data_IF_387595510270
#
_entry.id   IF_387595510270
#
_cell.length_a   1.000
_cell.length_b   1.000
_cell.length_c   1.000
_cell.angle_alpha   90.00
_cell.angle_beta   90.00
_cell.angle_gamma   90.00
#
_symmetry.space_group_name_H-M   'P 1'
#
loop_
_entity.id
_entity.type
_entity.pdbx_description
1 polymer ?
#
# COMPACT_ATOMS: atom_id res chain seq x y z
N UNK A 1 -25.85 -25.55 -53.08
CA UNK A 1 -26.33 -26.36 -51.37
C UNK A 1 -25.28 -26.89 -50.86
N UNK A 2 -25.03 -26.07 -49.69
CA UNK A 2 -23.81 -26.26 -48.78
C UNK A 2 -24.85 -26.72 -47.31
N UNK A 3 -24.86 -27.89 -46.75
CA UNK A 3 -25.52 -27.88 -45.22
C UNK A 3 -24.79 -27.51 -44.40
N UNK A 4 -25.27 -26.54 -43.70
CA UNK A 4 -24.65 -26.03 -42.55
C UNK A 4 -25.26 -26.86 -41.17
N UNK A 5 -24.19 -27.77 -40.91
CA UNK A 5 -23.96 -28.22 -39.87
C UNK A 5 -24.69 -28.08 -38.50
N UNK A 6 -25.82 -28.16 -37.79
CA UNK A 6 -26.39 -27.61 -36.71
C UNK A 6 -25.45 -28.51 -35.51
N UNK A 7 -24.40 -27.55 -34.30
CA UNK A 7 -24.14 -27.79 -33.53
C UNK A 7 -24.85 -28.39 -32.69
N UNK A 8 -24.84 -29.43 -32.02
CA UNK A 8 -25.72 -30.10 -30.88
C UNK A 8 -25.70 -29.04 -29.72
N UNK A 9 -26.69 -28.30 -29.12
CA UNK A 9 -26.55 -27.65 -27.54
C UNK A 9 -25.66 -27.81 -26.59
N UNK A 10 -25.64 -29.21 -26.57
CA UNK A 10 -24.32 -30.33 -25.57
C UNK A 10 -22.94 -29.60 -26.03
N UNK A 11 -22.58 -29.78 -27.36
CA UNK A 11 -21.23 -29.42 -27.72
C UNK A 11 -21.14 -27.86 -27.15
N UNK A 12 -21.80 -27.14 -27.12
CA UNK A 12 -21.42 -25.39 -27.26
C UNK A 12 -21.47 -25.21 -25.41
N UNK A 13 -22.43 -26.43 -25.09
CA UNK A 13 -21.74 -25.86 -23.15
C UNK A 13 -20.72 -26.54 -23.10
N UNK A 14 -20.35 -27.61 -23.98
CA UNK A 14 -18.48 -28.82 -23.38
C UNK A 14 -17.65 -27.54 -23.48
N UNK A 15 -17.67 -26.90 -24.79
CA UNK A 15 -16.50 -25.76 -25.83
C UNK A 15 -16.63 -24.97 -24.83
N UNK A 16 -17.85 -24.10 -23.72
CA UNK A 16 -17.88 -23.18 -23.48
C UNK A 16 -17.17 -23.50 -21.85
N UNK A 17 -17.69 -24.67 -21.36
CA UNK A 17 -17.15 -25.07 -19.39
C UNK A 17 -15.18 -25.24 -20.08
N UNK A 18 -15.11 -25.98 -21.65
CA UNK A 18 -13.50 -25.61 -21.49
C UNK A 18 -12.66 -24.22 -21.66
N UNK A 19 -13.63 -23.43 -22.43
CA UNK A 19 -13.15 -21.95 -22.35
C UNK A 19 -12.98 -21.42 -21.04
N UNK A 20 -14.43 -21.61 -20.12
CA UNK A 20 -13.95 -21.29 -18.84
C UNK A 20 -13.00 -21.48 -17.96
N UNK A 21 -12.79 -22.72 -18.03
CA UNK A 21 -11.40 -23.72 -17.69
C UNK A 21 -10.16 -22.91 -17.97
N UNK A 22 -9.83 -22.68 -19.22
CA UNK A 22 -8.45 -21.94 -19.81
C UNK A 22 -8.64 -20.84 -19.53
N UNK A 23 -9.50 -19.86 -18.43
CA UNK A 23 -9.45 -18.79 -18.44
C UNK A 23 -8.97 -18.16 -16.60
N UNK A 24 -8.46 -19.56 -16.08
CA UNK A 24 -7.77 -19.32 -14.79
C UNK A 24 -6.10 -18.76 -15.28
N UNK A 25 -5.91 -17.99 -16.00
CA UNK A 25 -4.77 -17.13 -15.25
C UNK A 25 -5.09 -16.54 -14.19
N UNK A 26 -3.99 -16.97 -12.95
CA UNK A 26 -3.21 -16.01 -11.97
C UNK A 26 -3.58 -14.72 -12.24
N UNK A 27 -4.40 -13.91 -11.71
CA UNK A 27 -4.33 -12.62 -11.83
C UNK A 27 -3.28 -12.17 -10.83
N UNK A 28 -2.26 -12.26 -10.76
CA UNK A 28 -0.99 -11.33 -10.07
C UNK A 28 -1.66 -10.25 -9.87
N UNK A 29 -2.67 -10.45 -9.01
CA UNK A 29 -2.67 -8.48 -7.77
C UNK A 29 -1.31 -8.69 -6.89
N UNK A 30 -0.85 -7.75 -6.72
CA UNK A 30 0.23 -7.44 -5.61
C UNK A 30 -0.32 -8.27 -4.58
N UNK A 31 0.59 -8.98 -3.22
CA UNK A 31 0.34 -9.43 -2.21
C UNK A 31 0.36 -8.27 -1.49
N UNK A 32 -0.79 -8.41 -0.34
CA UNK A 32 -0.62 -7.53 0.45
C UNK A 32 -0.54 -8.54 2.04
N UNK A 33 0.24 -7.42 2.85
CA UNK A 33 0.40 -8.39 4.06
C UNK A 33 -0.08 -6.98 5.49
N UNK A 34 -0.23 -7.20 6.12
CA UNK A 34 -0.40 -6.58 7.71
C UNK A 34 0.16 -6.44 8.43
N UNK A 35 1.08 -5.19 8.96
CA UNK A 35 1.13 -4.83 10.24
C UNK A 35 0.47 -4.51 11.62
N UNK A 36 -0.04 -5.18 12.47
CA UNK A 36 -1.15 -4.97 12.93
C UNK A 36 -0.83 -5.28 14.58
N UNK A 37 -0.08 -4.80 14.94
CA UNK A 37 0.66 -4.15 16.55
C UNK A 37 0.24 -3.15 17.24
N UNK A 38 -0.18 -3.37 18.58
CA UNK A 38 -0.68 -2.46 19.29
C UNK A 38 -2.26 -2.06 18.92
N UNK A 39 -1.74 -0.03 18.81
CA UNK A 39 -3.25 0.47 18.38
C UNK A 39 -2.65 1.20 17.24
N UNK A 40 -1.52 0.76 16.43
CA UNK A 40 -0.95 1.61 15.03
C UNK A 40 -1.09 0.64 14.14
N UNK A 41 -2.05 -0.04 13.15
CA UNK A 41 -2.33 -1.02 12.15
C UNK A 41 -2.32 -0.36 10.45
N UNK A 42 -1.34 -1.23 9.76
CA UNK A 42 -1.34 -0.98 8.44
C UNK A 42 -1.03 -2.15 7.23
N UNK A 43 -1.26 -1.93 6.51
CA UNK A 43 -1.21 -2.70 5.17
C UNK A 43 0.19 -2.66 4.24
N UNK A 44 0.45 -3.31 3.42
CA UNK A 44 1.31 -2.85 2.89
C UNK A 44 1.75 -3.99 1.49
N UNK A 45 1.72 -3.37 0.22
CA UNK A 45 2.06 -4.02 -0.88
C UNK A 45 3.15 -4.57 -1.40
N UNK A 46 3.29 -5.94 -1.85
CA UNK A 46 4.33 -6.67 -2.39
C UNK A 46 5.06 -5.67 -3.65
N UNK A 47 4.52 -4.87 -3.85
CA UNK A 47 5.05 -3.73 -5.17
C UNK A 47 6.03 -3.09 -4.37
N UNK A 48 6.09 -2.66 -3.43
CA UNK A 48 7.28 -2.07 -2.69
C UNK A 48 5.96 -0.23 -2.26
N UNK A 49 4.91 -0.43 -2.25
CA UNK A 49 3.74 1.17 -2.34
C UNK A 49 2.57 0.79 -2.23
N UNK A 50 1.97 1.27 -1.25
CA UNK A 50 0.62 1.52 -0.82
C UNK A 50 -0.08 2.24 -1.73
N UNK A 51 -0.38 2.15 -3.30
CA UNK A 51 -1.36 3.03 -3.76
C UNK A 51 -2.84 3.02 -3.42
N UNK A 52 -3.19 3.92 -4.03
CA UNK A 52 -4.96 4.25 -3.47
C UNK A 52 -5.72 3.07 -3.98
N UNK A 53 -6.52 2.69 -3.44
CA UNK A 53 -7.33 1.45 -3.77
C UNK A 53 -6.58 0.08 -3.89
N UNK A 54 -5.29 0.19 -3.12
CA UNK A 54 -4.42 -1.02 -3.16
C UNK A 54 -5.06 -2.53 -2.72
N UNK A 55 -5.04 -2.36 -1.59
CA UNK A 55 -5.51 -3.64 -0.76
C UNK A 55 -6.52 -5.01 -0.84
N UNK A 56 -7.74 -4.22 -1.78
CA UNK A 56 -8.82 -4.82 -2.29
C UNK A 56 -8.99 -4.87 -3.58
N UNK A 57 -8.81 -3.53 -4.23
CA UNK A 57 -8.82 -2.99 -5.65
C UNK A 57 -10.75 -2.96 -5.72
N UNK A 58 -10.99 -2.20 -4.17
CA UNK A 58 -12.49 -1.93 -4.29
C UNK A 58 -12.48 -0.01 -4.23
N UNK A 59 -13.46 1.10 -4.86
CA UNK A 59 -13.58 1.99 -4.40
C UNK A 59 -13.78 2.51 -2.97
N UNK A 60 -14.75 1.59 -2.78
CA UNK A 60 -15.12 1.33 -1.37
C UNK A 60 -14.26 1.81 -0.28
N UNK A 61 -12.34 1.57 -0.32
CA UNK A 61 -11.79 1.43 0.43
C UNK A 61 -10.93 2.35 0.10
N UNK A 62 -11.23 3.46 -0.34
CA UNK A 62 -10.09 4.47 -0.98
C UNK A 62 -9.77 5.38 0.45
N UNK A 63 -9.63 4.94 1.19
CA UNK A 63 -9.05 5.35 2.25
C UNK A 63 -8.37 4.24 3.41
N UNK A 64 -7.52 3.68 3.29
CA UNK A 64 -7.40 2.20 4.08
C UNK A 64 -5.90 1.88 4.30
N UNK A 65 -5.37 1.91 5.59
CA UNK A 65 -4.11 1.54 6.21
C UNK A 65 -3.92 2.80 6.89
N UNK A 66 -2.42 3.11 7.70
CA UNK A 66 -1.99 3.72 8.52
C UNK A 66 -3.33 4.00 9.68
N UNK A 67 -4.02 3.08 10.41
CA UNK A 67 -5.21 3.20 11.42
C UNK A 67 -4.50 3.54 12.59
N UNK A 68 -4.91 4.63 13.00
CA UNK A 68 -4.65 4.50 14.68
C UNK A 68 -5.85 6.00 15.20
N UNK A 69 -6.50 5.48 16.68
CA UNK A 69 -6.43 4.02 17.29
C UNK A 69 -6.91 2.98 16.06
N UNK A 70 -6.26 1.45 15.98
CA UNK A 70 -6.88 0.88 14.93
C UNK A 70 -8.04 -0.15 15.96
N UNK A 71 -8.25 -0.38 16.84
CA UNK A 71 -9.46 -0.90 18.16
C UNK A 71 -10.19 -0.23 17.52
N UNK A 72 -11.09 0.87 17.16
CA UNK A 72 -12.13 1.55 16.22
C UNK A 72 -12.09 1.35 15.00
N UNK A 73 -13.11 1.09 14.52
CA UNK A 73 -13.81 1.24 12.97
C UNK A 73 -13.13 2.79 12.36
N UNK A 74 -13.44 2.54 11.01
CA UNK A 74 -12.89 3.56 10.43
C UNK A 74 -11.85 5.01 11.06
N UNK A 75 -10.66 4.25 11.56
CA UNK A 75 -9.66 5.38 11.54
C UNK A 75 -8.63 5.19 10.84
N UNK A 76 -8.84 4.72 9.52
CA UNK A 76 -8.03 4.76 8.51
C UNK A 76 -7.82 6.57 8.18
N UNK A 77 -5.88 6.39 8.00
CA UNK A 77 -5.86 7.74 7.83
C UNK A 77 -4.60 8.04 6.44
N UNK A 78 -4.61 7.07 5.29
CA UNK A 78 -3.95 7.06 4.16
C UNK A 78 -4.59 7.10 3.43
N UNK A 79 -4.32 7.46 2.23
CA UNK A 79 -5.47 7.74 1.03
C UNK A 79 -4.08 6.61 -0.06
N UNK A 80 -3.33 7.35 -0.03
CA UNK A 80 -1.93 6.57 -1.17
C UNK A 80 -0.56 6.90 -0.11
N UNK A 81 0.00 6.11 -0.71
CA UNK A 81 1.67 6.36 -1.30
C UNK A 81 2.10 5.85 -2.38
N UNK A 82 3.28 6.79 -2.83
CA UNK A 82 3.62 6.61 -4.30
C UNK A 82 5.32 6.48 -4.43
N UNK A 83 6.01 5.67 -4.93
CA UNK A 83 7.37 5.89 -5.46
C UNK A 83 7.87 5.95 -7.05
N UNK A 84 7.94 7.03 -7.03
CA UNK A 84 8.88 7.36 -8.36
C UNK A 84 10.25 7.19 -8.62
N UNK A 85 11.15 6.38 -9.36
CA UNK A 85 12.49 6.46 -9.32
C UNK A 85 12.68 6.95 -10.52
N UNK A 86 13.31 8.07 -10.91
CA UNK A 86 14.10 8.73 -12.20
C UNK A 86 15.70 8.90 -12.55
N UNK A 87 15.96 8.36 -13.74
CA UNK A 87 17.29 8.42 -13.81
C UNK A 87 17.09 9.30 -15.45
N UNK A 88 18.43 9.50 -15.80
CA UNK A 88 18.80 10.36 -16.86
C UNK A 88 19.65 9.51 -17.99
N UNK A 89 19.52 9.26 -19.34
CA UNK A 89 20.91 8.77 -20.43
C UNK A 89 20.73 7.62 -20.05
N UNK A 90 19.28 6.94 -20.30
CA UNK A 90 19.09 5.05 -19.78
C UNK A 90 18.66 4.42 -21.14
N UNK A 91 19.20 3.35 -21.13
CA UNK A 91 19.26 2.91 -22.20
C UNK A 91 17.97 1.58 -21.92
N UNK A 92 16.76 1.04 -22.51
CA UNK A 92 15.73 0.80 -21.98
C UNK A 92 15.64 -0.75 -22.79
N UNK A 93 15.98 -2.07 -22.13
CA UNK A 93 15.97 -2.98 -23.19
C UNK A 93 14.51 -3.88 -23.30
N UNK A 94 13.35 -3.49 -22.46
CA UNK A 94 12.06 -3.82 -22.53
C UNK A 94 11.74 -2.19 -23.69
N UNK A 95 11.43 -1.44 -23.55
CA UNK A 95 11.56 -0.95 -24.37
C UNK A 95 12.15 -0.35 -25.61
N UNK A 96 13.09 -1.15 -26.19
CA UNK A 96 14.42 -1.13 -27.14
C UNK A 96 14.22 0.31 -27.58
N UNK A 97 14.83 1.15 -26.54
CA UNK A 97 14.60 2.66 -26.96
C UNK A 97 15.69 3.24 -25.74
N UNK A 98 16.78 4.29 -25.90
CA UNK A 98 17.21 5.37 -25.03
C UNK A 98 16.58 6.48 -25.17
N UNK A 99 16.10 7.01 -23.67
CA UNK A 99 15.91 7.72 -23.13
C UNK A 99 16.82 9.18 -22.52
N UNK A 100 16.18 9.95 -22.94
CA UNK A 100 17.07 10.79 -21.77
C UNK A 100 16.55 11.14 -20.31
N UNK A 101 15.48 10.88 -20.44
CA UNK A 101 14.60 10.97 -19.11
C UNK A 101 13.82 9.18 -18.85
N UNK A 102 14.33 8.47 -17.89
CA UNK A 102 13.36 7.20 -17.40
C UNK A 102 13.00 7.75 -16.23
N UNK A 103 11.85 7.43 -15.95
CA UNK A 103 10.91 7.52 -14.65
C UNK A 103 10.56 5.75 -14.81
N UNK A 104 10.47 5.21 -13.34
CA UNK A 104 9.39 4.22 -13.07
C UNK A 104 9.07 4.19 -11.87
N UNK A 105 7.54 4.06 -11.85
CA UNK A 105 6.77 4.22 -10.92
C UNK A 105 5.53 2.82 -10.14
N UNK A 106 5.83 3.65 -8.97
CA UNK A 106 3.93 2.47 -8.23
C UNK A 106 3.61 3.56 -7.80
N UNK A 107 2.17 3.78 -8.15
CA UNK A 107 1.12 4.77 -7.43
C UNK A 107 0.97 6.09 -7.82
N UNK A 108 0.32 7.24 -7.65
CA UNK A 108 -0.49 7.07 -6.48
C UNK A 108 -1.82 5.74 -6.74
N UNK A 109 -1.93 5.67 -7.98
CA UNK A 109 -3.29 5.50 -8.50
C UNK A 109 -2.96 3.83 -9.20
N UNK A 110 -3.65 3.08 -9.45
CA UNK A 110 -2.86 1.82 -10.71
C UNK A 110 -3.06 2.02 -11.97
N UNK A 111 -2.89 0.86 -12.91
CA UNK A 111 -2.71 -0.12 -12.54
C UNK A 111 -0.89 -0.49 -11.94
N UNK A 112 -0.73 -1.40 -10.81
CA UNK A 112 0.97 -1.31 -11.01
C UNK A 112 1.03 -2.55 -12.14
N UNK A 113 2.39 -2.41 -12.81
CA UNK A 113 2.98 -3.56 -13.29
C UNK A 113 4.42 -4.34 -12.89
N UNK A 114 3.81 -4.97 -11.93
CA UNK A 114 4.70 -6.30 -11.00
C UNK A 114 5.65 -7.40 -12.40
N UNK A 115 4.98 -7.08 -13.52
CA UNK A 115 5.79 -7.98 -14.61
C UNK A 115 7.11 -7.52 -15.67
N UNK A 116 6.86 -5.97 -15.31
CA UNK A 116 8.02 -5.02 -16.28
C UNK A 116 8.28 -3.69 -15.65
N UNK A 117 7.66 -3.65 -14.09
CA UNK A 117 8.31 -2.13 -13.94
C UNK A 117 8.55 -2.15 -12.03
N UNK A 118 8.07 -3.18 -11.04
CA UNK A 118 7.99 -3.04 -10.35
C UNK A 118 8.12 -4.42 -9.68
N UNK A 119 8.74 -5.02 -9.89
CA UNK A 119 8.98 -6.56 -9.82
C UNK A 119 9.54 -7.24 -8.67
N UNK A 120 8.26 -7.34 -7.95
CA UNK A 120 8.22 -8.49 -6.49
C UNK A 120 9.06 -9.93 -6.47
N UNK A 121 10.18 -9.47 -5.63
CA UNK A 121 11.06 -11.12 -5.28
C UNK A 121 10.77 -11.65 -4.02
N UNK A 122 11.01 -11.06 -2.91
CA UNK A 122 10.30 -11.31 -1.61
C UNK A 122 9.12 -10.52 -0.65
N UNK A 123 8.87 -11.17 -0.20
CA UNK A 123 7.42 -10.26 0.97
C UNK A 123 7.14 -11.32 1.82
N UNK A 124 7.69 -11.08 3.21
CA UNK A 124 8.08 -12.09 4.29
C UNK A 124 7.76 -11.42 5.23
N UNK A 125 6.93 -11.54 6.38
CA UNK A 125 6.33 -11.34 7.11
C UNK A 125 7.06 -11.89 8.29
N UNK A 126 8.02 -11.44 9.15
CA UNK A 126 8.41 -12.03 10.64
C UNK A 126 8.17 -11.56 11.47
N UNK A 127 7.64 -12.32 12.58
CA UNK A 127 7.31 -12.19 13.98
C UNK A 127 7.94 -12.60 15.44
N UNK A 128 7.77 -11.95 16.49
CA UNK A 128 8.67 -12.16 17.31
C UNK A 128 8.14 -13.02 18.16
N UNK A 129 6.68 -13.52 18.26
CA UNK A 129 5.43 -14.14 18.75
C UNK A 129 4.52 -14.48 17.20
N UNK A 130 4.17 -15.56 17.52
CA UNK A 130 2.47 -15.74 16.77
C UNK A 130 1.66 -14.43 17.26
N UNK A 131 0.39 -14.93 16.08
CA UNK A 131 -0.58 -13.84 16.30
C UNK A 131 -1.12 -14.62 17.78
N UNK A 132 -1.53 -13.76 18.67
CA UNK A 132 -2.38 -13.79 19.94
C UNK A 132 -3.47 -14.74 19.55
N UNK A 133 -3.83 -15.63 20.45
CA UNK A 133 -5.06 -16.28 20.96
C UNK A 133 -5.88 -15.43 22.03
N UNK A 134 -6.65 -14.98 21.73
CA UNK A 134 -8.31 -14.29 22.36
C UNK A 134 -9.78 -15.00 22.36
N UNK A 135 -9.52 -15.53 24.02
CA UNK A 135 -10.65 -16.25 23.96
C UNK A 135 -11.09 -15.90 25.58
N UNK A 136 -12.44 -15.13 24.93
CA UNK A 136 -13.20 -15.03 26.46
C UNK A 136 -14.67 -15.52 26.30
N UNK A 137 -14.98 -16.43 27.87
CA UNK A 137 -16.02 -17.16 27.71
C UNK A 137 -16.28 -18.05 26.49
N UNK A 138 -14.89 -18.86 26.31
CA UNK A 138 -14.87 -20.18 25.36
C UNK A 138 -15.12 -19.39 23.88
N UNK A 139 -15.43 -18.20 23.86
CA UNK A 139 -15.75 -17.67 22.30
C UNK A 139 -14.29 -16.93 22.34
N UNK A 140 -13.99 -17.26 20.87
CA UNK A 140 -12.56 -16.42 20.06
C UNK A 140 -13.39 -14.60 20.24
N UNK A 141 -12.37 -13.54 20.75
CA UNK A 141 -12.86 -12.46 20.98
C UNK A 141 -12.19 -11.48 20.55
N UNK A 142 -11.44 -11.97 19.60
CA UNK A 142 -10.50 -10.53 18.71
C UNK A 142 -10.72 -10.70 17.14
N UNK A 143 -10.72 -9.05 17.15
CA UNK A 143 -11.37 -8.93 15.44
C UNK A 143 -10.26 -8.75 14.40
N UNK A 144 -9.11 -9.13 15.46
CA UNK A 144 -7.91 -8.96 14.06
C UNK A 144 -7.14 -9.98 13.97
N UNK A 145 -7.44 -11.69 14.87
CA UNK A 145 -7.32 -12.50 14.90
C UNK A 145 -6.25 -13.25 13.45
N UNK A 146 -6.70 -12.82 12.02
CA UNK A 146 -6.04 -13.36 10.80
C UNK A 146 -5.71 -11.57 10.06
N UNK A 147 -5.45 -11.19 10.38
CA UNK A 147 -5.22 -9.58 10.14
C UNK A 147 -3.90 -9.28 9.64
N UNK A 148 -2.70 -10.03 10.33
CA UNK A 148 -1.01 -10.32 10.60
C UNK A 148 -0.85 -11.76 10.80
N UNK A 149 -0.55 -12.48 9.33
CA UNK A 149 -0.55 -13.66 8.98
C UNK A 149 1.47 -13.89 9.20
N UNK A 150 2.21 -14.23 10.29
CA UNK A 150 3.00 -14.16 10.53
C UNK A 150 4.12 -15.50 9.57
N UNK A 151 5.10 -15.17 8.56
CA UNK A 151 5.30 -16.54 7.70
C UNK A 151 6.76 -16.65 8.32
N UNK A 152 7.59 -16.11 8.97
CA UNK A 152 8.63 -16.51 9.71
C UNK A 152 8.60 -16.44 11.74
N UNK A 153 8.71 -16.93 12.00
CA UNK A 153 8.71 -16.61 13.78
C UNK A 153 10.69 -16.63 13.99
N UNK A 154 10.24 -15.67 14.49
CA UNK A 154 12.24 -15.23 15.31
C UNK A 154 11.97 -14.99 16.35
N UNK A 155 12.47 -15.06 17.56
CA UNK A 155 12.06 -14.84 18.75
C UNK A 155 13.52 -13.81 19.27
N UNK A 156 14.10 -13.79 18.41
CA UNK A 156 15.84 -12.90 18.93
C UNK A 156 15.09 -11.70 18.22
N UNK A 157 14.28 -11.23 17.28
CA UNK A 157 13.33 -10.19 16.81
C UNK A 157 13.49 -8.99 17.41
N UNK A 158 14.19 -8.11 17.28
CA UNK A 158 14.18 -6.56 18.06
C UNK A 158 12.85 -5.85 17.97
N UNK A 159 11.79 -6.26 17.24
CA UNK A 159 10.63 -5.17 17.10
C UNK A 159 9.63 -6.42 17.17
N UNK A 160 8.39 -5.96 17.55
CA UNK A 160 7.15 -7.08 17.62
C UNK A 160 6.97 -8.03 16.05
N UNK A 161 7.04 -7.28 14.69
CA UNK A 161 7.02 -7.78 13.66
C UNK A 161 7.75 -6.80 12.92
N UNK A 162 8.20 -7.35 11.58
CA UNK A 162 9.33 -6.49 10.36
C UNK A 162 8.44 -7.65 9.28
N UNK A 163 8.32 -6.56 8.34
CA UNK A 163 7.88 -7.20 7.15
C UNK A 163 9.40 -6.36 6.55
N UNK A 164 9.68 -7.63 5.17
CA UNK A 164 10.75 -7.77 4.87
C UNK A 164 10.55 -7.53 3.13
N UNK A 165 11.04 -6.80 1.90
CA UNK A 165 10.35 -6.85 0.98
C UNK A 165 11.44 -6.24 -0.24
N UNK A 166 11.48 -7.13 -1.30
CA UNK A 166 12.48 -7.25 -2.54
C UNK A 166 11.92 -6.93 -3.63
N UNK A 167 12.62 -5.75 -4.12
CA UNK A 167 11.31 -5.60 -5.36
C UNK A 167 12.52 -5.00 -6.42
N UNK A 168 12.66 -5.35 -7.39
CA UNK A 168 13.73 -5.49 -8.76
C UNK A 168 12.78 -4.21 -9.62
N UNK A 169 13.15 -3.30 -10.06
CA UNK A 169 12.59 -2.27 -11.27
C UNK A 169 13.59 -2.51 -12.23
N UNK A 170 12.84 -1.82 -13.63
CA UNK A 170 13.03 -1.82 -15.07
C UNK A 170 14.19 -1.27 -15.15
N UNK A 171 14.26 -0.32 -14.07
CA UNK A 171 15.69 0.12 -14.12
C UNK A 171 17.28 0.30 -13.38
N UNK A 172 16.81 -1.39 -13.21
CA UNK A 172 18.06 -2.17 -12.75
C UNK A 172 18.30 -1.70 -11.06
N UNK A 173 17.30 -1.23 -10.34
CA UNK A 173 17.49 -1.20 -8.81
C UNK A 173 16.65 -2.16 -8.29
N UNK A 174 17.45 -2.58 -7.55
CA UNK A 174 16.85 -3.72 -6.30
C UNK A 174 16.72 -2.81 -5.15
N UNK A 175 15.43 -2.22 -4.60
CA UNK A 175 14.53 -2.06 -3.44
C UNK A 175 14.67 -3.19 -2.77
N UNK A 176 15.69 -3.37 -1.28
CA UNK A 176 14.88 -3.88 -0.09
C UNK A 176 14.23 -3.35 1.23
N UNK A 177 13.38 -3.45 1.16
CA UNK A 177 12.37 -2.37 2.12
C UNK A 177 12.32 -3.03 3.75
N UNK A 178 12.43 -2.95 4.48
CA UNK A 178 12.28 -3.12 6.12
C UNK A 178 11.46 -2.86 6.88
N UNK A 179 10.13 -3.50 7.14
CA UNK A 179 8.96 -2.45 8.12
C UNK A 179 8.97 -2.88 9.04
N UNK A 180 9.87 -2.83 9.84
CA UNK A 180 9.69 -2.61 11.37
C UNK A 180 8.53 -2.21 12.37
N UNK A 181 7.28 -3.16 12.90
CA UNK A 181 6.36 -2.11 13.76
C UNK A 181 6.61 -3.05 15.56
N UNK A 182 6.49 -1.79 16.04
CA UNK A 182 6.90 -1.75 17.55
C UNK A 182 5.64 -1.63 18.41
N UNK A 183 5.31 -1.77 19.48
CA UNK A 183 4.28 -1.46 20.41
C UNK A 183 5.63 -1.33 22.04
N UNK A 184 5.07 -0.66 22.61
CA UNK A 184 5.90 -0.14 23.72
C UNK A 184 5.12 0.34 24.73
N UNK A 185 5.34 0.18 25.90
CA UNK A 185 4.45 0.83 26.89
C UNK A 185 4.63 2.24 27.65
N UNK A 186 6.21 2.20 26.81
CA UNK A 186 6.70 3.79 27.23
C UNK A 186 6.61 5.16 25.92
N UNK A 187 6.11 4.58 24.84
CA UNK A 187 6.03 5.30 23.99
C UNK A 187 5.09 4.75 22.42
N UNK A 188 4.26 4.45 23.20
CA UNK A 188 2.89 3.42 22.66
C UNK A 188 3.43 2.39 20.68
N UNK A 189 3.46 3.07 19.99
CA UNK A 189 3.44 2.23 19.03
C UNK A 189 4.00 2.76 17.55
N UNK A 190 4.74 2.52 16.80
CA UNK A 190 5.14 3.23 15.69
C UNK A 190 5.98 2.46 14.19
N UNK A 191 6.13 2.66 13.40
CA UNK A 191 6.36 2.03 12.29
C UNK A 191 7.84 2.72 11.72
N UNK A 192 9.09 1.98 12.04
CA UNK A 192 10.33 2.29 11.56
C UNK A 192 10.61 1.57 9.75
N UNK A 193 10.57 2.50 8.98
CA UNK A 193 10.72 2.21 7.26
C UNK A 193 12.13 2.09 7.04
N UNK A 194 12.93 1.61 6.26
CA UNK A 194 14.09 1.40 6.52
C UNK A 194 14.43 0.66 4.47
N UNK A 195 15.03 1.50 3.84
CA UNK A 195 14.94 1.51 2.25
C UNK A 195 16.45 1.30 2.20
N UNK A 196 16.81 0.51 1.04
CA UNK A 196 18.02 0.22 0.40
C UNK A 196 18.42 0.35 -0.97
N UNK A 197 18.44 0.75 -1.49
CA UNK A 197 18.41 0.97 -2.96
C UNK A 197 19.68 0.68 -3.66
N UNK A 198 19.97 -0.23 -4.22
CA UNK A 198 21.29 -0.93 -4.86
C UNK A 198 20.95 -1.06 -6.56
N UNK A 199 21.77 -0.56 -7.22
CA UNK A 199 21.75 -0.74 -8.99
C UNK A 199 22.56 -1.91 -8.63
N UNK A 200 21.47 -3.13 -9.06
CA UNK A 200 21.96 -4.54 -9.77
C UNK A 200 22.10 -4.88 -10.87
N UNK A 201 21.45 -4.15 -11.68
CA UNK A 201 20.94 -4.41 -13.12
C UNK A 201 20.05 -4.95 -13.54
N UNK A 202 19.39 -5.63 -12.44
CA UNK A 202 18.18 -6.73 -12.90
C UNK A 202 16.90 -5.75 -13.76
N UNK A 203 16.62 -6.08 -14.72
CA UNK A 203 16.32 -4.98 -15.24
C UNK A 203 14.47 -5.84 -15.54
N UNK A 204 14.41 -7.55 -15.23
CA UNK A 204 13.35 -7.83 -16.01
C UNK A 204 12.58 -9.26 -14.27
N UNK A 205 11.76 -10.06 -14.95
CA UNK A 205 11.50 -10.81 -13.90
C UNK A 205 12.05 -12.46 -13.94
N UNK A 206 13.09 -12.31 -14.68
CA UNK A 206 14.02 -13.55 -15.02
C UNK A 206 14.80 -13.58 -14.76
N UNK A 207 15.41 -12.11 -13.99
CA UNK A 207 16.73 -12.21 -13.35
C UNK A 207 17.53 -11.33 -14.03
N UNK A 208 17.13 -11.03 -15.30
CA UNK A 208 18.60 -10.51 -16.28
C UNK A 208 19.00 -9.45 -16.27
N UNK A 209 20.12 -9.27 -16.51
CA UNK A 209 20.96 -7.90 -15.92
C UNK A 209 21.64 -7.02 -16.95
N UNK A 210 21.16 -5.95 -17.08
CA UNK A 210 21.77 -4.70 -17.78
C UNK A 210 22.62 -3.26 -17.09
N UNK A 211 23.87 -4.04 -17.05
CA UNK A 211 24.41 -2.97 -15.98
C UNK A 211 24.96 -1.48 -16.73
N UNK A 212 24.46 -0.45 -16.48
CA UNK A 212 24.20 0.92 -16.77
C UNK A 212 24.80 1.95 -15.25
N UNK A 213 25.35 2.35 -15.30
CA UNK A 213 25.33 3.66 -14.37
C UNK A 213 23.96 4.53 -14.45
N UNK A 214 23.39 4.61 -13.23
CA UNK A 214 22.44 5.51 -13.47
C UNK A 214 22.82 7.14 -12.83
N UNK A 215 22.59 7.63 -13.89
CA UNK A 215 23.24 8.94 -13.77
C UNK A 215 21.79 10.12 -13.52
N UNK A 216 21.80 10.81 -12.47
CA UNK A 216 20.89 12.17 -12.05
C UNK A 216 19.87 11.19 -11.31
N UNK A 217 20.12 10.41 -10.74
CA UNK A 217 19.31 9.32 -9.71
C UNK A 217 18.56 9.81 -8.83
N UNK A 218 17.16 9.95 -9.05
CA UNK A 218 16.36 10.64 -8.38
C UNK A 218 15.46 9.73 -7.37
N UNK A 219 14.92 9.69 -6.55
CA UNK A 219 14.22 9.05 -4.95
C UNK A 219 13.14 9.61 -4.75
N UNK A 220 11.76 9.53 -5.38
CA UNK A 220 10.83 10.55 -4.73
C UNK A 220 9.73 9.70 -4.79
N UNK A 221 9.31 9.94 -2.52
CA UNK A 221 8.17 9.75 -2.28
C UNK A 221 7.09 10.55 -2.38
N UNK A 222 5.50 10.17 -2.75
CA UNK A 222 4.20 11.18 -2.10
C UNK A 222 3.82 10.20 -0.57
N UNK A 223 3.23 11.21 0.04
CA UNK A 223 2.53 10.29 1.04
C UNK A 223 1.05 11.30 0.87
N UNK A 224 0.17 10.90 0.58
CA UNK A 224 -1.04 11.42 0.61
C UNK A 224 -2.30 10.72 1.81
N UNK A 225 -1.91 11.42 2.84
CA UNK A 225 -3.04 11.41 4.16
C UNK A 225 -3.96 12.25 4.00
N UNK A 226 -5.08 11.49 4.44
CA UNK A 226 -6.37 11.86 5.03
C UNK A 226 -6.67 11.63 6.09
N UNK A 227 -6.43 12.51 7.13
CA UNK A 227 -7.05 12.15 8.78
C UNK A 227 -8.38 11.94 9.10
N UNK A 228 -8.46 10.27 9.03
CA UNK A 228 -9.38 9.27 9.65
C UNK A 228 -10.74 9.34 8.36
N UNK A 229 -10.72 8.12 8.22
CA UNK A 229 -12.36 7.80 7.19
C UNK A 229 -13.87 7.95 7.95
N UNK A 230 -13.55 8.06 9.24
CA UNK A 230 -14.93 7.87 10.10
C UNK A 230 -16.09 9.03 9.44
N UNK A 231 -15.34 10.41 9.03
CA UNK A 231 -16.09 11.64 8.38
C UNK A 231 -16.27 11.62 6.83
N UNK A 232 -15.22 10.56 6.53
CA UNK A 232 -15.19 10.77 5.16
C UNK A 232 -16.35 9.28 4.68
N UNK A 233 -15.69 8.49 3.42
CA UNK A 233 -16.17 7.72 2.63
C UNK A 233 -16.05 6.32 3.68
N UNK A 234 -16.96 5.84 3.35
CA UNK A 234 -17.58 4.44 4.46
C UNK A 234 -17.58 4.36 5.65
N UNK A 235 -17.21 5.70 6.47
CA UNK A 235 -18.34 6.00 7.65
C UNK A 235 -19.08 7.11 7.83
N UNK A 236 -19.33 8.01 8.44
CA UNK A 236 -20.51 8.83 8.48
C UNK A 236 -20.56 9.86 7.49
N UNK A 237 -19.86 9.87 6.73
CA UNK A 237 -20.27 10.81 5.42
C UNK A 237 -20.50 12.49 5.37
N UNK A 238 -19.91 12.84 6.71
CA UNK A 238 -20.74 14.24 7.02
C UNK A 238 -19.75 15.26 6.45
N UNK A 239 -18.66 15.76 5.82
CA UNK A 239 -17.82 16.07 5.15
C UNK A 239 -17.81 15.78 3.44
N UNK A 240 -17.53 16.36 2.50
CA UNK A 240 -17.90 16.33 1.06
C UNK A 240 -16.54 14.79 0.39
N UNK A 241 -16.42 14.18 -0.19
CA UNK A 241 -16.25 13.04 -0.48
C UNK A 241 -14.47 13.41 -0.41
N UNK A 242 -13.98 14.78 -1.57
CA UNK A 242 -13.06 14.76 -1.32
C UNK A 242 -11.97 14.67 -0.14
N UNK A 243 -12.62 15.47 1.04
CA UNK A 243 -11.83 14.86 2.07
C UNK A 243 -11.70 13.74 2.67
N UNK A 244 -12.03 12.86 1.72
CA UNK A 244 -11.42 11.46 1.96
C UNK A 244 -10.34 11.15 0.79
N UNK A 245 -9.64 12.23 -0.01
CA UNK A 245 -9.28 12.22 -0.94
C UNK A 245 -7.67 13.08 -0.18
N UNK A 246 -7.99 13.71 1.10
CA UNK A 246 -6.78 14.71 1.79
C UNK A 246 -6.85 15.75 1.56
N UNK A 247 -7.84 16.37 0.43
CA UNK A 247 -8.05 17.51 0.14
C UNK A 247 -8.05 18.81 0.82
N UNK A 248 -8.36 18.70 2.68
CA UNK A 248 -8.04 19.96 3.57
C UNK A 248 -7.05 19.22 4.30
N UNK A 249 -5.88 18.13 3.95
CA UNK A 249 -4.87 17.77 4.82
C UNK A 249 -4.39 18.95 4.65
N UNK A 250 -3.51 19.42 6.31
CA UNK A 250 -2.46 20.40 6.33
C UNK A 250 -1.28 19.60 6.39
N UNK A 251 -0.02 20.05 5.72
CA UNK A 251 1.00 19.41 6.22
C UNK A 251 2.25 20.29 6.44
N UNK A 252 2.68 19.98 7.82
CA UNK A 252 3.66 21.15 7.92
C UNK A 252 4.66 20.53 8.42
N UNK A 253 5.87 20.86 7.17
CA UNK A 253 7.21 20.20 6.83
C UNK A 253 8.08 20.88 7.95
N UNK A 254 9.15 20.13 8.06
CA UNK A 254 10.42 20.58 8.91
C UNK A 254 11.66 20.08 8.44
N UNK A 255 12.55 20.77 7.81
CA UNK A 255 13.87 20.71 7.47
C UNK A 255 13.33 20.59 6.19
N UNK A 256 13.18 21.47 5.50
CA UNK A 256 12.76 20.91 3.91
C UNK A 256 13.36 21.01 2.87
N UNK A 257 15.15 21.19 3.29
CA UNK A 257 15.62 21.67 2.29
C UNK A 257 16.97 20.73 1.94
N UNK A 258 17.38 20.33 1.02
CA UNK A 258 18.65 19.59 0.38
C UNK A 258 19.99 19.87 1.40
N UNK A 259 20.47 18.62 1.89
CA UNK A 259 21.41 18.12 2.92
C UNK A 259 20.53 18.06 4.62
N UNK A 260 19.54 18.43 4.63
CA UNK A 260 19.13 18.12 6.19
C UNK A 260 19.43 16.75 6.34
N UNK A 261 19.73 16.55 7.44
CA UNK A 261 20.14 15.08 8.03
C UNK A 261 18.95 14.75 8.43
N UNK A 262 17.43 15.10 8.39
CA UNK A 262 16.44 14.91 9.24
C UNK A 262 15.32 15.62 8.57
N UNK A 263 14.32 15.04 7.95
CA UNK A 263 13.38 15.83 7.58
C UNK A 263 11.77 14.79 8.46
N UNK A 264 11.10 16.22 8.40
CA UNK A 264 10.01 15.77 8.88
C UNK A 264 8.44 16.17 8.66
N UNK A 265 7.69 15.72 8.68
CA UNK A 265 6.41 16.12 8.36
C UNK A 265 5.40 15.89 9.28
N UNK A 266 4.08 16.54 9.45
CA UNK A 266 3.16 16.29 10.64
C UNK A 266 1.73 16.74 9.44
N UNK A 267 1.05 15.66 9.39
CA UNK A 267 -0.45 16.11 8.56
C UNK A 267 -1.67 16.18 9.49
N UNK A 268 -2.03 16.56 9.35
CA UNK A 268 -3.86 17.13 10.22
C UNK A 268 -4.86 17.40 9.57
N UNK A 269 -6.12 17.39 10.43
CA UNK A 269 -7.31 17.81 9.80
C UNK A 269 -7.48 19.30 9.62
N UNK A 270 -7.70 20.06 7.95
CA UNK A 270 -7.91 21.26 8.08
C UNK A 270 -9.36 21.62 7.84
N UNK A 271 -9.16 22.47 7.14
CA UNK A 271 -10.68 23.12 6.85
C UNK A 271 -11.09 22.62 5.25
N UNK A 272 -12.18 22.36 5.61
CA UNK A 272 -12.61 22.09 3.67
C UNK A 272 -13.68 23.37 3.12
N UNK A 273 -13.12 24.08 2.11
CA UNK A 273 -14.12 24.83 1.65
C UNK A 273 -15.75 24.20 1.13
N UNK A 274 -15.48 23.80 0.82
CA UNK A 274 -17.24 22.88 0.65
C UNK A 274 -18.04 22.54 1.80
N UNK A 275 -17.41 22.33 2.94
CA UNK A 275 -17.95 22.13 4.30
C UNK A 275 -18.98 23.56 4.76
N UNK A 276 -19.98 22.55 4.74
CA UNK A 276 -21.41 23.82 5.80
C UNK A 276 -20.79 24.76 7.15
N UNK A 277 -20.19 23.88 8.18
CA UNK A 277 -20.02 24.13 8.58
C UNK A 277 -18.62 24.23 9.74
N UNK A 278 -18.40 24.48 10.75
CA UNK A 278 -16.32 24.49 11.35
C UNK A 278 -15.81 22.42 11.23
N UNK A 279 -15.31 22.38 10.56
CA UNK A 279 -15.10 20.98 9.69
C UNK A 279 -13.82 20.32 10.97
N UNK A 280 -13.28 21.00 11.75
CA UNK A 280 -12.17 20.81 12.47
C UNK A 280 -12.31 20.10 13.37
N UNK A 281 -11.68 18.99 13.18
CA UNK A 281 -11.51 17.51 14.50
C UNK A 281 -12.55 16.86 13.50
N UNK A 282 -13.63 17.13 12.53
CA UNK A 282 -14.48 16.54 12.06
C UNK A 282 -15.86 16.13 12.90
N UNK A 283 -15.93 17.30 13.52
CA UNK A 283 -17.27 16.58 14.60
C UNK A 283 -18.59 15.81 13.17
N UNK A 284 -18.81 14.73 13.80
CA UNK A 284 -20.15 14.34 13.96
C UNK A 284 -21.69 14.75 14.03
N UNK A 285 -21.46 15.81 13.12
CA UNK A 285 -22.47 16.68 12.73
C UNK A 285 -24.40 16.60 12.95
N UNK A 286 -24.02 14.84 12.77
CA UNK A 286 -25.49 14.58 12.47
C UNK A 286 -26.01 13.61 13.26
N UNK A 287 -25.50 13.42 14.39
CA UNK A 287 -25.32 12.47 15.70
C UNK A 287 -25.00 13.09 16.83
N UNK A 288 -23.69 12.98 17.89
CA UNK A 288 -23.66 13.10 19.06
C UNK A 288 -22.32 13.82 18.96
N UNK A 289 -22.06 14.35 18.19
CA UNK A 289 -21.05 15.48 18.30
C UNK A 289 -19.65 14.82 18.24
N UNK A 290 -18.88 13.50 18.52
CA UNK A 290 -17.83 13.48 19.03
C UNK A 290 -16.78 13.71 17.63
N UNK A 291 -15.70 13.89 17.25
CA UNK A 291 -14.42 13.93 16.54
C UNK A 291 -14.15 12.78 16.25
N UNK A 292 -14.54 13.19 15.12
CA UNK A 292 -14.15 11.63 13.86
C UNK A 292 -12.45 12.04 13.35
N UNK A 293 -12.17 12.97 13.21
CA UNK A 293 -10.79 13.26 12.43
C UNK A 293 -9.61 12.41 13.72
N UNK A 294 -8.70 11.89 13.50
CA UNK A 294 -7.96 11.37 14.96
C UNK A 294 -7.15 12.62 15.16
N UNK A 295 -6.91 12.86 16.13
CA UNK A 295 -6.15 14.43 16.75
C UNK A 295 -4.22 13.65 17.24
#
# INVERSE_FOLDING_TARGET
MNSIKKIPGHQIVVLVMINMLNVLEPLFCDETKWLAIGSLHSWYSSAGCEIEIGRTHQVAEQQDGLRWPALYRWQDCQVAKALWIGTTNFNDLIADKAFDHKVVHVGPRGPIDENNEFMSSDFILFGKFPHPTVIVDGLQASHTINMDKVDVFDEDLKTDRMLYNIVNTSIGITMTRKIYASSNQYHDNYFIHDYIYKNTGVYNKNGDTHNQTLEGLIIFYQFRLAPSREIGLGGLQTLPQTASWGHNTMNHVYHPFYGDTLRGFLSYHGRHSQATFDNIGGPNISGDGHLGAAQ
#
